data_IF_606169705966
#
_entry.id   IF_606169705966
#
_cell.length_a   1.000
_cell.length_b   1.000
_cell.length_c   1.000
_cell.angle_alpha   90.00
_cell.angle_beta   90.00
_cell.angle_gamma   90.00
#
_symmetry.space_group_name_H-M   'P 1'
#
loop_
_entity.id
_entity.type
_entity.pdbx_description
1 polymer ?
#
# COMPACT_ATOMS: atom_id res chain seq x y z
N UNK A 1 -14.45 8.07 -6.68
CA UNK A 1 -14.71 7.16 -7.82
C UNK A 1 -13.78 7.43 -9.17
N UNK A 2 -14.03 7.92 -9.59
CA UNK A 2 -13.28 8.77 -10.92
C UNK A 2 -11.81 8.49 -10.91
N UNK A 3 -11.16 9.13 -9.71
CA UNK A 3 -9.74 8.81 -10.00
C UNK A 3 -9.43 7.46 -9.24
N UNK A 4 -10.17 7.28 -8.76
CA UNK A 4 -9.72 5.33 -8.49
C UNK A 4 -9.45 4.74 -9.69
N UNK A 5 -10.48 5.13 -10.79
CA UNK A 5 -10.81 4.24 -11.78
C UNK A 5 -9.86 4.40 -12.73
N UNK A 6 -9.28 5.48 -12.82
CA UNK A 6 -7.90 5.73 -13.40
C UNK A 6 -6.74 5.61 -13.12
N UNK A 7 -6.60 5.72 -11.94
CA UNK A 7 -5.01 5.38 -11.04
C UNK A 7 -4.79 3.67 -11.17
N UNK A 8 -6.17 2.98 -10.91
CA UNK A 8 -6.32 1.52 -11.37
C UNK A 8 -6.12 0.75 -12.81
N UNK A 9 -6.76 1.49 -13.75
CA UNK A 9 -6.59 1.61 -15.54
C UNK A 9 -5.34 1.51 -15.53
N UNK A 10 -4.31 2.91 -15.14
CA UNK A 10 -2.89 2.92 -14.93
C UNK A 10 -2.44 2.00 -14.84
N UNK A 11 -2.48 1.68 -13.44
CA UNK A 11 -1.87 0.62 -13.34
C UNK A 11 -2.13 -0.97 -13.68
N UNK A 12 -2.73 -1.51 -14.25
CA UNK A 12 -3.22 -2.76 -14.68
C UNK A 12 -3.03 -2.49 -16.65
N UNK A 13 -2.49 -1.31 -17.16
CA UNK A 13 -1.77 -1.37 -18.38
C UNK A 13 -0.48 -1.27 -18.13
N UNK A 14 0.26 -0.76 -17.11
CA UNK A 14 1.55 -1.19 -16.68
C UNK A 14 1.93 -2.40 -16.21
N UNK A 15 0.87 -3.46 -15.52
CA UNK A 15 1.64 -4.75 -14.99
C UNK A 15 2.25 -4.69 -13.70
N UNK A 16 2.73 -3.39 -13.54
CA UNK A 16 3.38 -2.87 -12.15
C UNK A 16 3.12 -2.75 -10.90
N UNK A 17 1.99 -3.30 -10.39
CA UNK A 17 0.85 -3.44 -9.54
C UNK A 17 1.51 -2.58 -8.14
N UNK A 18 2.97 -3.48 -7.83
CA UNK A 18 3.42 -3.36 -6.70
C UNK A 18 3.68 -2.12 -6.42
N UNK A 19 4.24 -1.00 -8.01
CA UNK A 19 5.13 0.18 -7.64
C UNK A 19 4.23 1.03 -7.69
N UNK A 20 3.12 0.86 -8.45
CA UNK A 20 1.41 1.58 -8.53
C UNK A 20 0.87 2.18 -7.59
N UNK A 21 0.64 1.06 -6.38
CA UNK A 21 0.28 0.69 -5.22
C UNK A 21 1.00 1.30 -4.31
N UNK A 22 2.06 1.50 -4.49
CA UNK A 22 3.49 2.29 -3.66
C UNK A 22 3.13 3.64 -3.36
N UNK A 23 3.21 3.80 -4.98
CA UNK A 23 3.29 5.44 -5.26
C UNK A 23 1.97 5.99 -4.87
N UNK A 24 0.61 5.34 -4.90
CA UNK A 24 -0.64 5.59 -4.54
C UNK A 24 -0.41 6.08 -3.10
N UNK A 25 0.40 5.04 -2.10
CA UNK A 25 0.11 5.26 -0.71
C UNK A 25 1.13 6.33 -0.69
N UNK A 26 2.35 6.45 -1.21
CA UNK A 26 3.26 7.62 -0.80
C UNK A 26 2.92 9.15 -1.07
N UNK A 27 2.33 8.93 -2.45
CA UNK A 27 1.31 10.07 -2.94
C UNK A 27 0.25 10.77 -1.91
N UNK A 28 -0.63 9.88 -0.92
CA UNK A 28 -1.74 10.08 -0.10
C UNK A 28 -0.79 10.68 1.52
N UNK A 29 0.14 9.80 1.59
CA UNK A 29 1.04 10.27 3.08
C UNK A 29 1.94 11.63 2.80
N UNK A 30 1.92 11.87 2.20
CA UNK A 30 2.62 13.13 1.61
C UNK A 30 1.20 14.06 1.34
N UNK A 31 0.61 13.55 0.62
CA UNK A 31 -0.79 14.63 0.33
C UNK A 31 -1.27 15.44 1.52
N UNK A 32 -1.68 14.35 2.55
CA UNK A 32 -2.00 14.70 3.73
C UNK A 32 -0.98 15.51 4.76
N UNK A 33 0.35 15.10 5.01
CA UNK A 33 0.81 15.54 6.05
C UNK A 33 1.36 17.26 4.99
N UNK A 34 1.17 17.63 3.79
CA UNK A 34 1.51 18.85 3.30
C UNK A 34 -0.42 19.65 3.49
N UNK A 35 -1.17 19.53 3.37
CA UNK A 35 -2.15 19.78 3.66
C UNK A 35 -2.58 20.27 5.28
N UNK A 36 -2.01 19.36 6.34
CA UNK A 36 -1.60 19.58 7.33
C UNK A 36 -0.66 20.50 7.71
N UNK A 37 0.71 21.00 7.30
CA UNK A 37 1.07 21.99 7.35
C UNK A 37 0.45 22.84 6.63
N UNK A 38 0.08 22.82 5.86
CA UNK A 38 -0.52 24.07 5.17
C UNK A 38 -1.61 24.91 6.07
N UNK A 39 -2.01 24.39 6.41
CA UNK A 39 -3.75 24.29 7.53
C UNK A 39 -4.57 25.52 7.29
N UNK A 40 -4.56 25.48 5.82
CA UNK A 40 -5.92 26.05 5.00
C UNK A 40 -6.84 25.06 5.15
N UNK A 41 -8.47 25.09 4.75
CA UNK A 41 -9.41 24.65 5.32
C UNK A 41 -9.52 23.54 3.43
N UNK A 42 -9.58 24.62 2.42
CA UNK A 42 -9.52 23.94 1.60
C UNK A 42 -8.11 22.86 0.91
N UNK A 43 -7.21 22.82 1.74
CA UNK A 43 -5.84 22.25 1.46
C UNK A 43 -5.92 20.76 1.87
N UNK A 44 -6.50 21.14 3.19
CA UNK A 44 -7.00 19.93 4.23
C UNK A 44 -8.19 19.08 3.10
N UNK A 45 -9.23 19.20 2.68
CA UNK A 45 -9.88 18.94 2.01
C UNK A 45 -9.73 18.37 0.58
N UNK A 46 -8.43 19.11 -0.28
CA UNK A 46 -8.04 18.65 -1.08
C UNK A 46 -6.77 17.29 -0.58
N UNK A 47 -6.20 17.17 0.48
CA UNK A 47 -5.08 16.43 1.09
C UNK A 47 -6.08 14.79 1.32
N UNK A 48 -7.23 15.01 2.15
CA UNK A 48 -8.46 13.70 2.28
C UNK A 48 -8.37 13.45 0.85
N UNK A 49 -9.17 13.75 0.32
CA UNK A 49 -9.53 13.31 -1.29
C UNK A 49 -8.27 12.69 -1.90
N UNK A 50 -7.01 12.88 -1.66
CA UNK A 50 -6.07 12.64 -2.01
C UNK A 50 -5.63 11.26 -1.43
N UNK A 51 -5.63 11.16 -0.16
CA UNK A 51 -5.89 10.36 0.77
C UNK A 51 -6.63 9.08 0.99
N UNK A 52 -7.79 9.44 0.30
CA UNK A 52 -8.51 8.64 0.12
C UNK A 52 -8.35 7.68 -1.19
N UNK A 53 -8.12 8.66 -2.26
CA UNK A 53 -8.14 8.03 -3.48
C UNK A 53 -6.85 6.99 -3.67
N UNK A 54 -5.60 7.57 -2.91
CA UNK A 54 -4.48 6.71 -2.63
C UNK A 54 -4.72 5.38 -1.85
N UNK A 55 -5.18 5.44 -0.34
CA UNK A 55 -5.64 4.22 0.17
C UNK A 55 -6.45 3.32 -0.18
N UNK A 56 -6.97 3.91 -1.27
CA UNK A 56 -8.63 2.75 -1.31
C UNK A 56 -7.86 2.19 -2.47
N UNK A 57 -6.83 3.28 -3.50
CA UNK A 57 -6.40 2.24 -4.55
C UNK A 57 -5.15 1.05 -3.83
N UNK A 58 -4.68 1.41 -2.78
CA UNK A 58 -3.51 0.67 -2.60
C UNK A 58 -3.99 -1.07 -1.92
N UNK A 59 -5.63 -0.56 -1.45
CA UNK A 59 -6.10 -1.75 -0.64
C UNK A 59 -6.74 -2.70 -1.73
N UNK A 60 -7.06 -1.93 -3.29
CA UNK A 60 -7.51 -3.02 -4.58
C UNK A 60 -6.43 -3.22 -5.07
N UNK A 61 -4.83 -3.10 -4.32
CA UNK A 61 -3.68 -3.84 -5.17
C UNK A 61 -3.64 -4.84 -4.21
N UNK A 62 -3.78 -4.73 -2.90
CA UNK A 62 -3.05 -5.62 -2.04
C UNK A 62 -3.55 -6.60 -1.77
N UNK A 63 -5.31 -6.68 -2.45
CA UNK A 63 -6.25 -7.90 -2.45
C UNK A 63 -6.02 -8.70 -3.89
N UNK A 64 -4.97 -8.29 -4.49
CA UNK A 64 -4.57 -9.07 -5.94
C UNK A 64 -3.24 -10.19 -5.52
N UNK A 65 -2.49 -10.07 -4.20
CA UNK A 65 -1.31 -10.14 -3.89
C UNK A 65 -1.29 -11.87 -3.12
N UNK A 66 -2.40 -12.20 -2.63
CA UNK A 66 -2.38 -13.20 -1.49
C UNK A 66 -2.55 -14.28 -2.48
N UNK A 67 -3.79 -14.14 -3.46
CA UNK A 67 -4.32 -15.45 -4.43
C UNK A 67 -3.17 -15.69 -5.32
N UNK A 68 -2.25 -14.68 -6.22
CA UNK A 68 -1.23 -15.42 -6.69
C UNK A 68 0.00 -15.57 -5.54
N UNK A 69 0.36 -15.48 -4.56
CA UNK A 69 1.40 -15.88 -4.16
C UNK A 69 1.51 -17.38 -3.36
N UNK A 70 0.32 -17.40 -2.55
CA UNK A 70 -0.37 -18.68 -1.94
C UNK A 70 -1.30 -19.39 -2.47
N UNK A 71 -1.10 -21.38 -2.20
CA UNK A 71 -1.73 -21.62 -2.79
C UNK A 71 -2.61 -22.61 -2.07
N UNK A 72 -3.54 -23.52 -1.55
CA UNK A 72 -4.19 -24.92 -1.12
C UNK A 72 -4.27 -23.73 0.46
N UNK A 73 -3.74 -25.19 1.36
CA UNK A 73 -3.99 -24.22 2.58
C UNK A 73 -3.43 -22.84 3.05
N UNK A 74 -1.99 -22.85 3.06
CA UNK A 74 -1.35 -21.41 2.92
C UNK A 74 -1.93 -20.41 2.49
N UNK A 75 -2.66 -20.50 1.68
CA UNK A 75 -4.12 -19.51 1.03
C UNK A 75 -4.65 -19.12 1.97
N UNK A 76 -5.68 -20.33 2.79
CA UNK A 76 -6.34 -19.84 3.68
C UNK A 76 -6.04 -19.29 5.12
N UNK A 77 -4.70 -20.05 5.62
CA UNK A 77 -4.40 -19.15 6.84
C UNK A 77 -3.55 -17.64 6.24
N UNK A 78 -3.14 -17.53 5.42
CA UNK A 78 -2.62 -16.27 4.82
C UNK A 78 -4.12 -14.83 5.09
N UNK A 79 -5.24 -15.70 4.65
CA UNK A 79 -6.51 -14.54 4.38
C UNK A 79 -6.78 -14.82 5.94
N UNK A 80 -6.77 -15.86 6.44
CA UNK A 80 -7.34 -15.42 8.29
C UNK A 80 -6.52 -14.62 9.19
N UNK A 81 -5.32 -14.89 8.64
CA UNK A 81 -4.46 -13.89 9.25
C UNK A 81 -4.63 -12.12 8.98
N UNK A 82 -4.58 -11.77 7.79
CA UNK A 82 -4.90 -10.38 7.58
C UNK A 82 -6.30 -10.16 7.81
N UNK A 83 -7.28 -11.24 7.87
CA UNK A 83 -8.97 -10.26 8.20
C UNK A 83 -8.37 -10.10 10.21
N UNK A 84 -7.75 -11.26 10.86
CA UNK A 84 -7.48 -10.75 12.31
C UNK A 84 -6.87 -9.32 12.72
N UNK A 85 -6.06 -9.23 11.91
CA UNK A 85 -5.29 -7.82 11.65
C UNK A 85 -5.88 -6.87 11.16
N UNK A 86 -6.99 -7.34 9.98
CA UNK A 86 -8.07 -6.19 9.97
C UNK A 86 -8.77 -5.39 11.08
N UNK A 87 -9.66 -6.38 11.55
CA UNK A 87 -10.29 -6.68 12.57
C UNK A 87 -9.85 -5.68 14.02
N UNK A 88 -8.17 -6.10 14.14
CA UNK A 88 -7.62 -5.60 15.11
C UNK A 88 -7.54 -3.93 14.89
N UNK A 89 -6.90 -3.25 13.46
CA UNK A 89 -6.80 -2.36 12.93
C UNK A 89 -8.46 -0.86 13.08
N UNK A 90 -9.35 -1.78 12.95
CA UNK A 90 -10.59 -1.23 12.99
C UNK A 90 -11.19 -0.58 14.56
N UNK A 91 -10.40 -1.46 15.54
CA UNK A 91 -10.58 -0.87 17.06
C UNK A 91 -9.25 -0.19 17.00
N UNK A 92 -7.78 -0.45 16.86
CA UNK A 92 -6.81 0.82 17.22
C UNK A 92 -6.91 1.94 17.12
N UNK A 93 -7.37 1.81 15.60
CA UNK A 93 -7.50 3.19 14.64
C UNK A 93 -8.18 4.44 15.77
N UNK A 94 -9.59 4.06 15.57
CA UNK A 94 -9.90 4.96 16.28
C UNK A 94 -9.68 5.51 17.76
N UNK A 95 -9.11 4.76 18.13
CA UNK A 95 -8.44 4.67 19.53
C UNK A 95 -7.66 4.97 19.74
N UNK A 96 -6.84 5.02 19.11
CA UNK A 96 -5.77 5.65 18.66
C UNK A 96 -5.48 7.45 18.34
N UNK A 97 -6.66 7.37 17.48
CA UNK A 97 -6.65 8.93 17.30
C UNK A 97 -7.54 9.70 18.44
N UNK A 98 -8.68 8.86 19.23
CA UNK A 98 -8.92 10.02 20.24
C UNK A 98 -8.27 10.20 21.26
N UNK A 99 -7.44 9.09 21.86
CA UNK A 99 -6.35 9.14 22.69
C UNK A 99 -5.28 10.03 22.25
N UNK A 100 -4.87 10.49 20.84
CA UNK A 100 -3.83 11.49 20.70
C UNK A 100 -4.38 12.71 20.68
N UNK A 101 -5.81 13.18 20.55
CA UNK A 101 -7.05 14.09 20.42
C UNK A 101 -7.21 14.42 21.48
N UNK A 102 -7.07 13.70 22.36
CA UNK A 102 -7.36 14.04 24.36
C UNK A 102 -6.27 14.35 24.52
N UNK A 103 -5.11 14.23 23.99
CA UNK A 103 -3.75 14.38 24.68
C UNK A 103 -3.09 15.68 24.27
N UNK A 104 -3.29 15.75 22.88
CA UNK A 104 -2.65 17.14 22.14
C UNK A 104 -3.68 18.20 21.85
N UNK A 105 -4.91 18.22 21.96
CA UNK A 105 -5.96 19.00 21.89
C UNK A 105 -6.55 19.51 20.05
N UNK A 106 -5.85 18.44 19.37
CA UNK A 106 -6.13 18.68 18.09
C UNK A 106 -6.13 17.36 17.37
N UNK A 107 -6.50 17.04 15.91
CA UNK A 107 -6.64 16.10 15.25
C UNK A 107 -4.56 15.78 14.30
N UNK A 108 -4.28 16.71 14.27
CA UNK A 108 -3.20 17.11 13.15
C UNK A 108 -2.30 15.62 13.52
N UNK A 109 -2.20 15.69 14.84
CA UNK A 109 -0.96 14.43 15.44
C UNK A 109 -1.20 12.96 14.91
N UNK A 110 -2.44 13.33 14.88
CA UNK A 110 -3.75 11.63 14.64
C UNK A 110 -3.02 11.36 13.31
N UNK A 111 -3.31 12.45 12.54
CA UNK A 111 -3.40 12.27 10.87
C UNK A 111 -2.06 12.24 10.52
N UNK A 112 -1.16 12.63 10.96
CA UNK A 112 0.55 12.73 11.00
C UNK A 112 0.87 10.92 11.30
N UNK A 113 0.19 10.87 12.24
CA UNK A 113 0.44 9.03 12.35
C UNK A 113 -0.25 8.25 11.10
N UNK A 114 -1.39 8.24 11.04
CA UNK A 114 -2.09 7.50 9.88
C UNK A 114 -1.51 7.89 8.85
N UNK A 115 -0.96 8.89 8.56
CA UNK A 115 0.15 8.88 7.24
C UNK A 115 1.79 8.46 7.25
N UNK A 116 2.21 8.38 8.16
CA UNK A 116 3.13 7.37 8.67
C UNK A 116 2.77 6.02 8.78
N UNK A 117 1.80 5.37 8.98
CA UNK A 117 1.28 4.00 8.52
C UNK A 117 0.53 3.59 7.33
N UNK A 118 0.34 4.81 6.37
CA UNK A 118 0.00 4.67 4.77
C UNK A 118 1.26 4.50 4.33
N UNK A 119 2.57 5.37 4.46
CA UNK A 119 4.24 5.15 4.27
C UNK A 119 4.82 4.21 4.35
N UNK A 120 4.58 3.37 5.81
CA UNK A 120 4.99 2.19 5.96
C UNK A 120 4.16 1.21 5.03
N UNK A 121 3.24 1.03 4.64
CA UNK A 121 2.31 0.23 3.68
C UNK A 121 2.73 0.46 2.28
N UNK A 122 3.08 1.63 2.07
CA UNK A 122 3.73 1.67 0.44
C UNK A 122 5.54 1.53 0.82
N UNK A 123 6.48 1.73 1.43
CA UNK A 123 7.23 1.15 1.57
C UNK A 123 7.46 -0.06 1.58
N UNK A 124 6.14 -1.50 2.14
CA UNK A 124 6.35 -2.59 2.33
C UNK A 124 5.99 -2.74 0.93
N UNK A 125 5.04 -2.45 0.11
CA UNK A 125 4.48 -2.61 -1.27
C UNK A 125 5.93 -2.50 -2.45
N UNK A 126 7.17 -1.46 -2.05
CA UNK A 126 8.06 -1.32 -2.76
C UNK A 126 9.20 -2.76 -2.45
N UNK A 127 9.29 -3.19 -1.29
CA UNK A 127 10.05 -4.46 -0.99
C UNK A 127 9.67 -5.22 -1.85
N UNK A 128 8.47 -5.76 -1.92
CA UNK A 128 7.48 -6.62 -2.19
C UNK A 128 8.11 -6.47 -3.45
N UNK A 129 7.80 -5.46 -4.31
CA UNK A 129 8.60 -5.62 -5.88
C UNK A 129 9.46 -5.32 -5.77
N UNK A 130 10.47 -5.00 -5.18
CA UNK A 130 12.29 -5.47 -5.26
C UNK A 130 12.76 -6.52 -5.16
N UNK A 131 11.72 -7.37 -4.28
CA UNK A 131 11.90 -9.14 -3.90
C UNK A 131 11.62 -9.66 -5.42
N UNK A 132 10.73 -9.44 -5.60
CA UNK A 132 9.36 -10.14 -7.03
C UNK A 132 10.59 -9.83 -7.89
N UNK A 133 11.39 -8.65 -8.47
CA UNK A 133 12.14 -8.38 -9.38
C UNK A 133 13.53 -9.11 -9.08
N UNK A 134 13.98 -9.39 -8.37
CA UNK A 134 15.21 -10.05 -8.08
C UNK A 134 15.27 -11.68 -8.20
N UNK A 135 14.12 -12.30 -7.83
CA UNK A 135 13.61 -13.49 -8.13
C UNK A 135 13.54 -13.60 -9.49
N UNK A 136 13.26 -12.63 -10.21
CA UNK A 136 12.86 -13.17 -11.39
C UNK A 136 13.83 -13.33 -12.42
N UNK A 137 15.18 -12.07 -12.07
CA UNK A 137 16.58 -12.00 -12.62
C UNK A 137 17.02 -13.55 -12.45
N UNK A 138 17.02 -14.18 -10.89
CA UNK A 138 17.97 -14.81 -10.56
C UNK A 138 17.47 -16.29 -11.53
N UNK A 139 15.93 -16.54 -11.58
CA UNK A 139 15.36 -17.23 -12.20
C UNK A 139 16.00 -17.61 -13.88
N UNK A 140 15.87 -16.21 -14.45
CA UNK A 140 16.27 -16.13 -15.85
C UNK A 140 17.26 -16.70 -16.03
N UNK A 141 18.67 -16.11 -14.82
CA UNK A 141 19.93 -16.50 -14.90
C UNK A 141 20.37 -17.72 -15.41
N UNK A 142 19.51 -18.14 -14.39
CA UNK A 142 19.10 -19.93 -14.13
C UNK A 142 18.90 -20.70 -15.48
N UNK A 143 17.48 -20.03 -16.15
CA UNK A 143 17.12 -20.92 -17.16
C UNK A 143 18.43 -20.72 -18.30
N UNK A 144 19.19 -19.04 -18.34
CA UNK A 144 20.12 -19.60 -19.62
C UNK A 144 21.16 -20.14 -19.31
N UNK A 145 21.83 -20.22 -18.10
CA UNK A 145 22.96 -21.25 -17.96
C UNK A 145 22.50 -22.85 -18.02
N UNK A 146 21.07 -23.30 -17.32
CA UNK A 146 20.70 -24.49 -18.10
C UNK A 146 20.74 -24.39 -19.96
N UNK A 147 20.32 -23.85 -20.67
CA UNK A 147 20.10 -24.15 -21.67
C UNK A 147 21.51 -23.65 -22.73
N UNK A 148 22.58 -23.18 -22.12
CA UNK A 148 23.99 -23.20 -22.41
C UNK A 148 24.55 -24.77 -21.96
N UNK A 149 24.07 -25.09 -20.65
CA UNK A 149 25.10 -26.48 -20.44
C UNK A 149 24.46 -27.30 -21.89
N UNK A 150 23.01 -27.27 -21.83
CA UNK A 150 22.37 -28.23 -22.94
C UNK A 150 22.95 -28.33 -24.39
N UNK A 151 23.13 -27.55 -25.24
CA UNK A 151 23.70 -26.95 -26.39
C UNK A 151 25.02 -27.34 -26.15
N UNK A 152 25.83 -28.12 -25.10
CA UNK A 152 27.48 -28.44 -25.01
C UNK A 152 27.45 -29.78 -25.59
#
# INVERSE_FOLDING_TARGET
AVGMVLWSRRSDRKQERYKHGACAALMAAFAIAIALIVNQPWAIIVGFILLAIGVFSAINIFWTIPGQTLTGVGAAAGIGLINSVGNLSGFTGPYLTGYLYTTTGTYTVAFLAIAGFVAMGGLGLLLLAKLKSDSLKVEQQRLKVRTATEMK
#
